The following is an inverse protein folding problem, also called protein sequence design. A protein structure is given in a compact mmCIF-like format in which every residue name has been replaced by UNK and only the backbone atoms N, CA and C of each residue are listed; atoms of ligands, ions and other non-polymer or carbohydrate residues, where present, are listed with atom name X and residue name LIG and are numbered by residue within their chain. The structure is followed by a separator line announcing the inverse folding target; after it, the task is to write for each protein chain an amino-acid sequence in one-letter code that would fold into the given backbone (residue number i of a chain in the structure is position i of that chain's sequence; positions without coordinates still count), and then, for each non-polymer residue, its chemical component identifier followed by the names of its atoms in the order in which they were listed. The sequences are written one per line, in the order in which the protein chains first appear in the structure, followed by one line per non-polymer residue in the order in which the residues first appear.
data_IF_910934903301
#
_entry.id   IF_910934903301
#
_cell.length_a   1.000
_cell.length_b   1.000
_cell.length_c   1.000
_cell.angle_alpha   90.00
_cell.angle_beta   90.00
_cell.angle_gamma   90.00
#
_symmetry.space_group_name_H-M   'P 1'
#
loop_
_entity.id
_entity.type
_entity.pdbx_description
1 polymer ?
#
# COMPACT_ATOMS: atom_id res chain seq x y z
N UNK A 1 32.94 -39.65 30.90
CA UNK A 1 32.49 -38.35 30.72
C UNK A 1 30.85 -38.71 30.21
N UNK A 2 30.01 -38.32 31.18
CA UNK A 2 28.59 -38.25 31.22
C UNK A 2 28.03 -37.45 30.63
N UNK A 3 27.58 -37.80 29.42
CA UNK A 3 26.69 -36.61 28.49
C UNK A 3 25.28 -36.77 29.01
N UNK A 4 24.94 -35.26 29.68
CA UNK A 4 23.67 -34.89 30.41
C UNK A 4 23.02 -34.17 28.83
N UNK A 5 22.65 -35.50 28.94
CA UNK A 5 21.29 -35.39 27.69
C UNK A 5 19.73 -34.58 27.96
N UNK A 6 18.97 -34.00 27.47
CA UNK A 6 17.55 -32.93 27.67
C UNK A 6 16.77 -34.29 27.65
N UNK A 7 15.99 -33.78 29.05
CA UNK A 7 15.00 -34.97 29.06
C UNK A 7 13.79 -35.03 28.23
N UNK A 8 13.09 -35.59 27.55
CA UNK A 8 11.82 -35.59 27.02
C UNK A 8 10.90 -34.75 27.50
N UNK A 9 10.25 -34.65 28.71
CA UNK A 9 9.33 -33.74 29.21
C UNK A 9 10.01 -32.57 29.33
N UNK A 10 11.20 -31.82 29.67
CA UNK A 10 12.00 -30.63 29.50
C UNK A 10 11.78 -30.09 27.89
N UNK A 11 11.87 -30.96 26.62
CA UNK A 11 11.75 -30.91 25.23
C UNK A 11 9.88 -30.52 25.28
N UNK A 12 9.22 -31.03 25.49
CA UNK A 12 7.60 -31.50 25.70
C UNK A 12 7.25 -30.03 26.33
N UNK A 13 7.25 -29.00 27.36
CA UNK A 13 7.33 -28.11 27.63
C UNK A 13 8.08 -27.08 27.12
N UNK A 14 9.39 -27.00 26.67
CA UNK A 14 9.30 -25.48 25.33
C UNK A 14 8.87 -25.99 24.69
N UNK A 15 8.48 -26.85 23.66
CA UNK A 15 7.31 -26.74 22.48
C UNK A 15 6.24 -25.95 22.55
N UNK A 16 5.63 -26.67 24.38
CA UNK A 16 3.79 -26.30 24.56
C UNK A 16 4.61 -24.14 24.64
N UNK A 17 5.50 -23.73 25.30
CA UNK A 17 5.96 -22.56 25.34
C UNK A 17 5.95 -21.62 23.96
N UNK A 18 6.57 -22.42 23.13
CA UNK A 18 7.18 -21.82 21.74
C UNK A 18 5.58 -21.97 21.21
N UNK A 19 4.81 -22.53 21.51
CA UNK A 19 3.56 -22.98 20.60
C UNK A 19 2.59 -21.81 21.23
N UNK A 20 2.49 -21.26 22.14
CA UNK A 20 1.69 -20.40 22.79
C UNK A 20 1.83 -18.73 22.24
N UNK A 21 3.70 -18.82 22.19
CA UNK A 21 4.28 -17.51 21.81
C UNK A 21 4.08 -17.30 20.11
N UNK A 22 4.07 -18.39 19.68
CA UNK A 22 4.24 -18.31 18.32
C UNK A 22 2.35 -17.95 17.87
N UNK A 23 1.61 -18.58 18.52
CA UNK A 23 -0.21 -18.19 18.39
C UNK A 23 -0.39 -16.69 18.18
N UNK A 24 0.55 -16.04 18.94
CA UNK A 24 0.57 -14.65 19.31
C UNK A 24 1.24 -13.96 18.80
N UNK A 25 2.44 -14.27 18.07
CA UNK A 25 2.94 -13.35 17.79
C UNK A 25 2.78 -13.30 15.83
N UNK A 26 2.53 -14.78 15.67
CA UNK A 26 3.11 -15.02 14.15
C UNK A 26 1.30 -13.88 13.59
N UNK A 27 0.24 -13.44 13.85
CA UNK A 27 -1.10 -12.70 13.53
C UNK A 27 -0.11 -11.51 13.59
N UNK A 28 0.50 -10.94 14.59
CA UNK A 28 0.93 -9.48 14.87
C UNK A 28 1.58 -8.86 13.94
N UNK A 29 2.82 -10.40 13.93
CA UNK A 29 3.62 -9.98 12.90
C UNK A 29 3.46 -9.64 11.17
N UNK A 30 1.96 -10.31 10.75
CA UNK A 30 1.67 -10.20 9.43
C UNK A 30 0.99 -9.06 9.75
N UNK A 31 0.23 -8.35 10.65
CA UNK A 31 -0.34 -7.30 10.21
C UNK A 31 0.43 -5.88 10.34
N UNK A 32 1.67 -6.35 11.50
CA UNK A 32 2.78 -5.04 11.00
C UNK A 32 3.15 -5.17 9.33
N UNK A 33 3.68 -6.52 9.24
CA UNK A 33 4.03 -6.71 7.98
C UNK A 33 3.09 -5.57 6.60
N UNK A 34 1.67 -6.24 6.87
CA UNK A 34 0.40 -5.30 6.19
C UNK A 34 0.87 -3.46 6.18
N UNK A 35 0.97 -3.15 7.28
CA UNK A 35 0.91 -1.85 7.75
C UNK A 35 2.11 -1.22 7.27
N UNK A 36 3.23 -1.64 7.38
CA UNK A 36 4.83 -1.21 6.28
C UNK A 36 3.92 -1.25 5.13
N UNK A 37 3.51 -2.10 4.55
CA UNK A 37 3.65 -2.23 3.13
C UNK A 37 2.54 -0.85 2.81
N UNK A 38 1.80 -0.41 3.48
CA UNK A 38 0.32 0.59 3.50
C UNK A 38 1.36 1.85 3.60
N UNK A 39 2.32 1.86 4.75
CA UNK A 39 3.21 3.34 4.90
C UNK A 39 3.99 3.42 3.51
N UNK A 40 4.49 2.60 3.15
CA UNK A 40 5.77 2.52 2.04
C UNK A 40 4.57 2.91 0.68
N UNK A 41 3.33 2.16 0.70
CA UNK A 41 2.71 2.57 -0.63
C UNK A 41 1.96 4.03 -0.71
N UNK A 42 1.43 4.57 0.38
CA UNK A 42 1.62 6.06 0.73
C UNK A 42 2.79 7.30 0.43
N UNK A 43 3.71 6.79 0.76
CA UNK A 43 5.17 7.77 0.50
C UNK A 43 5.20 7.27 -1.01
N UNK A 44 5.11 6.27 -1.35
CA UNK A 44 5.37 5.83 -3.01
C UNK A 44 4.13 7.16 -3.82
N UNK A 45 3.10 7.36 -3.51
CA UNK A 45 1.89 8.07 -3.87
C UNK A 45 2.35 9.65 -3.73
N UNK A 46 2.60 9.91 -2.42
CA UNK A 46 3.46 11.36 -2.09
C UNK A 46 4.08 11.59 -3.31
N UNK A 47 5.42 10.87 -3.50
CA UNK A 47 6.57 10.93 -4.55
C UNK A 47 6.15 11.39 -5.90
N UNK A 48 4.89 10.19 -6.24
CA UNK A 48 4.14 10.79 -6.93
C UNK A 48 3.53 11.90 -7.41
N UNK A 49 2.92 12.15 -6.14
CA UNK A 49 2.01 13.34 -6.75
C UNK A 49 3.04 14.67 -6.25
N UNK A 50 4.30 14.80 -5.99
CA UNK A 50 5.45 15.80 -6.57
C UNK A 50 5.33 15.39 -7.91
N UNK A 51 5.78 14.60 -8.44
CA UNK A 51 5.99 14.71 -10.12
C UNK A 51 5.15 14.90 -11.14
N UNK A 52 3.15 14.57 -10.30
CA UNK A 52 2.57 15.35 -10.73
C UNK A 52 2.21 16.40 -10.98
N UNK A 53 2.60 17.22 -9.76
CA UNK A 53 2.88 18.62 -9.88
C UNK A 53 4.09 19.21 -10.56
N UNK A 54 5.15 18.44 -10.86
CA UNK A 54 6.05 19.31 -11.77
C UNK A 54 5.08 19.18 -12.75
N UNK A 55 4.90 17.38 -13.26
CA UNK A 55 4.11 18.22 -14.66
C UNK A 55 3.51 18.52 -15.09
N UNK A 56 2.32 18.96 -14.10
CA UNK A 56 1.76 20.31 -14.70
C UNK A 56 1.74 21.55 -14.93
N UNK A 57 3.15 21.82 -14.29
CA UNK A 57 4.13 23.07 -14.62
C UNK A 57 4.49 23.46 -15.71
N UNK A 58 5.29 22.01 -15.96
CA UNK A 58 6.24 21.77 -17.22
C UNK A 58 4.77 21.51 -18.93
N UNK A 59 3.69 20.92 -18.84
CA UNK A 59 2.77 20.58 -19.38
C UNK A 59 1.67 21.14 -19.71
N UNK A 60 1.26 22.17 -18.34
CA UNK A 60 0.32 23.20 -18.21
C UNK A 60 -0.99 22.39 -17.91
N UNK A 61 -1.17 21.01 -18.18
CA UNK A 61 -2.50 20.02 -18.03
C UNK A 61 -1.86 18.44 -17.66
N UNK A 62 -3.19 17.73 -17.09
CA UNK A 62 -2.96 16.42 -17.21
C UNK A 62 -3.43 15.43 -18.22
N UNK A 63 -4.10 16.19 -19.20
CA UNK A 63 -4.33 15.58 -20.12
C UNK A 63 -3.64 14.55 -20.67
N UNK A 64 -2.77 14.60 -20.92
CA UNK A 64 -2.05 13.22 -21.50
C UNK A 64 -0.97 12.26 -20.52
N UNK A 65 -2.09 12.41 -19.25
CA UNK A 65 -0.76 12.10 -18.06
C UNK A 65 -0.88 10.08 -18.20
N UNK A 66 -1.82 9.96 -19.05
CA UNK A 66 -2.27 8.15 -19.01
C UNK A 66 -1.72 7.93 -19.79
N UNK A 67 -0.77 8.29 -20.74
CA UNK A 67 -0.45 7.70 -21.95
C UNK A 67 1.17 8.44 -21.82
N UNK A 68 1.72 9.18 -20.53
CA UNK A 68 3.09 9.71 -20.41
C UNK A 68 3.80 8.79 -19.90
N UNK A 69 3.63 7.48 -19.42
CA UNK A 69 3.91 6.74 -18.34
C UNK A 69 4.69 6.98 -17.17
N UNK A 70 4.47 8.09 -16.83
CA UNK A 70 4.90 9.14 -15.21
C UNK A 70 4.02 8.22 -14.08
N UNK A 71 3.28 7.75 -14.49
CA UNK A 71 2.93 6.91 -13.43
C UNK A 71 2.68 5.56 -13.32
N UNK A 72 4.04 5.09 -12.68
CA UNK A 72 4.15 3.67 -12.53
C UNK A 72 2.87 2.67 -12.61
N UNK A 73 2.63 1.38 -12.94
CA UNK A 73 1.67 0.64 -12.91
C UNK A 73 0.98 -0.08 -11.32
N UNK A 74 2.41 -0.16 -11.00
CA UNK A 74 2.41 -1.48 -9.19
C UNK A 74 3.55 -0.76 -8.39
N UNK A 75 2.90 -0.75 -7.25
CA UNK A 75 3.96 -0.52 -5.90
C UNK A 75 3.86 -1.94 -5.09
N UNK A 76 5.79 -1.80 -4.89
CA UNK A 76 7.11 -1.07 -4.95
C UNK A 76 6.70 -1.32 -6.58
N UNK A 77 7.28 0.03 -7.52
CA UNK A 77 7.37 -0.34 -8.79
C UNK A 77 8.64 -1.35 -9.32
N UNK A 78 9.86 -1.83 -8.10
CA UNK A 78 10.50 -2.80 -8.56
C UNK A 78 10.61 -3.95 -7.49
N UNK A 79 10.54 -4.86 -8.07
CA UNK A 79 9.87 -6.28 -7.22
C UNK A 79 8.74 -7.16 -6.89
N UNK A 80 8.39 -7.43 -5.72
CA UNK A 80 7.53 -7.78 -5.26
C UNK A 80 6.60 -6.54 -4.96
N UNK A 81 5.16 -6.77 -5.94
CA UNK A 81 4.13 -5.72 -5.93
C UNK A 81 3.24 -5.85 -5.45
N UNK A 82 2.86 -4.99 -4.41
CA UNK A 82 1.87 -5.43 -3.20
C UNK A 82 0.76 -4.40 -3.56
N UNK A 83 0.82 -3.74 -4.48
CA UNK A 83 -1.06 -2.58 -5.02
C UNK A 83 -0.59 -2.76 -6.68
N UNK A 84 -1.47 -2.43 -7.57
CA UNK A 84 -1.50 -1.73 -8.91
C UNK A 84 -2.08 -0.16 -8.37
N UNK A 85 -1.34 0.29 -8.90
CA UNK A 85 -1.58 2.07 -8.79
C UNK A 85 -1.97 2.70 -9.83
N UNK A 86 -3.43 3.24 -9.94
CA UNK A 86 -4.21 3.90 -11.16
C UNK A 86 -4.30 5.21 -10.92
N UNK A 87 -4.48 6.08 -11.75
CA UNK A 87 -4.43 7.39 -11.69
C UNK A 87 -5.68 7.82 -12.50
N UNK A 88 -7.10 8.66 -12.12
CA UNK A 88 -7.90 9.20 -12.81
C UNK A 88 -8.30 10.95 -12.38
N UNK A 89 -9.20 11.08 -12.91
CA UNK A 89 -9.18 12.78 -12.22
C UNK A 89 -10.41 12.52 -10.69
N UNK A 90 -10.50 12.92 -9.98
CA UNK A 90 -10.71 13.36 -8.64
C UNK A 90 -12.85 12.82 -8.33
N UNK A 91 -12.81 12.95 -9.96
CA UNK A 91 -14.51 12.38 -10.39
C UNK A 91 -14.26 11.14 -10.28
N UNK A 92 -13.43 10.02 -10.40
CA UNK A 92 -13.15 8.66 -10.75
C UNK A 92 -13.05 8.49 -12.55
N UNK A 93 -13.01 9.67 -13.62
CA UNK A 93 -12.87 9.72 -14.80
C UNK A 93 -11.72 9.55 -15.36
N UNK A 94 -11.49 8.67 -16.45
CA UNK A 94 -9.83 8.33 -17.37
C UNK A 94 -9.53 9.51 -17.86
N UNK A 95 -8.46 10.31 -17.39
CA UNK A 95 -8.06 11.44 -18.69
C UNK A 95 -7.98 10.65 -19.81
N UNK A 96 -8.43 12.05 -20.64
CA UNK A 96 -8.90 11.74 -22.06
C UNK A 96 -8.45 13.03 -22.68
N UNK A 97 -8.22 13.03 -24.04
CA UNK A 97 -8.24 14.02 -25.05
C UNK A 97 -8.88 15.29 -24.77
N UNK A 98 -9.92 14.77 -24.71
CA UNK A 98 -11.12 15.82 -24.33
C UNK A 98 -11.64 16.41 -23.27
N UNK A 99 -11.44 16.08 -21.94
CA UNK A 99 -11.01 16.09 -20.50
C UNK A 99 -9.85 16.73 -19.63
N UNK A 100 -10.18 17.83 -19.81
CA UNK A 100 -8.87 18.75 -19.23
C UNK A 100 -9.24 18.76 -17.44
N UNK A 101 -9.08 17.77 -17.26
CA UNK A 101 -8.83 17.91 -15.50
C UNK A 101 -7.69 18.57 -14.84
N UNK A 102 -8.14 19.50 -13.73
CA UNK A 102 -7.40 20.62 -13.34
C UNK A 102 -7.01 19.87 -11.79
N UNK A 103 -7.38 18.58 -11.51
CA UNK A 103 -7.14 17.60 -10.55
C UNK A 103 -6.53 16.48 -11.11
N UNK A 104 -5.87 15.20 -9.76
CA UNK A 104 -6.18 14.36 -10.20
C UNK A 104 -6.21 13.54 -8.83
N UNK A 105 -6.80 12.39 -8.91
CA UNK A 105 -6.68 11.21 -7.53
C UNK A 105 -5.85 10.10 -8.07
N UNK A 106 -5.09 9.85 -7.04
CA UNK A 106 -3.87 8.24 -7.39
C UNK A 106 -5.05 7.11 -6.54
N UNK A 107 -4.95 6.27 -6.86
CA UNK A 107 -5.70 5.19 -6.19
C UNK A 107 -4.43 3.35 -6.14
N UNK A 108 -5.05 3.33 -5.47
CA UNK A 108 -3.62 2.03 -5.27
C UNK A 108 -4.58 1.05 -4.52
N UNK A 109 -4.61 0.02 -4.94
CA UNK A 109 -5.58 -1.28 -5.12
C UNK A 109 -4.57 -2.35 -4.70
N UNK A 110 -4.77 -3.34 -3.65
CA UNK A 110 -4.36 -3.91 -2.77
C UNK A 110 -4.32 -5.40 -3.67
N UNK A 111 -2.66 -6.31 -3.94
CA UNK A 111 -2.88 -7.30 -4.46
C UNK A 111 -2.12 -8.25 -3.53
N UNK A 112 -1.91 -9.33 -4.24
CA UNK A 112 -1.24 -10.47 -3.90
C UNK A 112 -1.25 -10.27 -2.18
N UNK A 113 -0.58 -10.55 -1.46
CA UNK A 113 -0.27 -10.83 0.16
C UNK A 113 -1.17 -9.12 1.19
N UNK A 114 -1.61 -8.42 0.02
CA UNK A 114 -2.50 -7.21 0.52
C UNK A 114 -3.87 -7.36 0.39
N UNK A 115 -4.51 -8.57 -0.23
CA UNK A 115 -5.46 -8.46 -0.66
C UNK A 115 -6.62 -8.21 0.93
N UNK A 116 -7.81 -8.22 0.50
CA UNK A 116 -8.47 -7.62 1.42
C UNK A 116 -7.90 -6.75 2.88
N UNK A 117 -7.01 -5.52 2.08
CA UNK A 117 -6.52 -4.64 3.63
C UNK A 117 -7.20 -3.26 3.31
N UNK A 118 -7.96 -3.36 2.05
CA UNK A 118 -8.16 -2.19 1.48
C UNK A 118 -7.73 -1.38 0.40
N UNK A 119 -8.16 -0.50 -0.05
CA UNK A 119 -7.79 1.17 -1.07
C UNK A 119 -7.05 1.92 -0.42
N UNK A 120 -6.06 2.49 -0.77
CA UNK A 120 -5.52 3.82 -0.76
C UNK A 120 -6.02 4.60 -1.63
N UNK A 121 -6.24 6.25 -1.50
CA UNK A 121 -5.96 7.04 -2.30
C UNK A 121 -5.65 8.60 -2.05
N UNK A 122 -4.96 9.01 -2.66
CA UNK A 122 -4.39 10.46 -2.75
C UNK A 122 -4.63 11.53 -3.63
N UNK A 123 -5.23 12.60 -3.19
CA UNK A 123 -5.67 13.42 -4.65
C UNK A 123 -5.13 14.31 -4.55
N UNK A 124 -5.22 15.57 -5.69
CA UNK A 124 -4.42 17.15 -6.09
C UNK A 124 -4.73 17.77 -4.98
N UNK A 125 -6.03 17.46 -3.59
CA UNK A 125 -5.95 18.59 -2.85
C UNK A 125 -5.31 17.97 -1.68
N UNK A 126 -4.86 16.99 -1.45
CA UNK A 126 -3.74 16.57 -0.16
C UNK A 126 -4.76 15.04 0.66
N UNK A 127 -5.84 15.38 0.17
CA UNK A 127 -7.07 14.33 0.79
C UNK A 127 -6.21 12.94 0.54
N UNK A 128 -6.02 12.08 1.58
CA UNK A 128 -5.58 11.06 1.95
C UNK A 128 -6.71 10.06 2.40
N UNK A 129 -6.78 8.92 1.78
CA UNK A 129 -7.88 7.97 2.18
C UNK A 129 -7.70 6.82 2.42
N UNK A 130 -8.35 5.61 3.25
CA UNK A 130 -7.58 4.61 3.51
C UNK A 130 -9.30 3.93 3.09
N UNK A 131 -9.59 3.20 2.37
CA UNK A 131 -11.05 2.13 2.49
C UNK A 131 -10.58 1.13 2.39
N UNK A 132 -11.01 0.82 3.69
CA UNK A 132 -11.14 -1.26 4.19
C UNK A 132 -12.25 -1.34 3.62
N UNK A 133 -13.20 -0.85 3.44
CA UNK A 133 -14.75 -1.25 2.88
C UNK A 133 -14.83 -0.11 1.94
N UNK A 134 -15.91 -0.53 1.09
CA UNK A 134 -15.71 0.13 -0.85
C UNK A 134 -16.17 1.65 -0.62
N UNK A 135 -16.74 2.12 0.67
CA UNK A 135 -17.51 2.84 0.45
C UNK A 135 -17.24 4.36 1.97
N UNK A 136 -16.42 3.85 2.73
CA UNK A 136 -16.12 4.69 3.67
C UNK A 136 -14.72 5.19 3.81
N UNK A 137 -14.24 6.24 3.18
CA UNK A 137 -12.82 7.23 3.52
C UNK A 137 -12.59 6.81 4.84
N UNK A 138 -11.84 6.23 5.59
CA UNK A 138 -10.87 6.26 6.62
C UNK A 138 -10.14 7.34 6.72
N UNK A 139 -9.60 8.85 6.83
CA UNK A 139 -8.53 9.31 7.15
C UNK A 139 -7.02 8.60 6.98
N UNK A 140 -6.23 8.55 6.58
CA UNK A 140 -5.11 8.21 6.84
C UNK A 140 -4.41 8.44 8.11
N UNK A 141 -4.51 7.94 8.78
CA UNK A 141 -3.54 7.86 10.54
C UNK A 141 -2.20 7.25 10.34
N UNK A 142 -1.50 7.10 9.47
CA UNK A 142 -0.46 6.32 9.57
C UNK A 142 -0.45 4.69 9.73
N UNK A 143 -2.00 4.21 10.13
CA UNK A 143 -1.54 2.77 10.30
C UNK A 143 -2.29 1.79 9.22
#
# INVERSE_FOLDING_TARGET
MTKNGFTLIELMIVVVIIGILAAIAYPNYIEYSKRTKRVEAQTFMQDMAQKLTAYKIANGSFKDIGTSGLVNSTIPSTGASNYNLSITDIDGVAYSATTKNGSWRLTATPINGMLNTGVLTLDSQGKQCWYKDALVCSPWDGK
#
